data_IF_603369593753
#
_entry.id   IF_603369593753
#
_cell.length_a   1.000
_cell.length_b   1.000
_cell.length_c   1.000
_cell.angle_alpha   90.00
_cell.angle_beta   90.00
_cell.angle_gamma   90.00
#
_symmetry.space_group_name_H-M   'P 1'
#
loop_
_entity.id
_entity.type
_entity.pdbx_description
1 polymer ?
#
# COMPACT_ATOMS: atom_id res chain seq x y z
N UNK A 1 42.18 19.54 -12.47
CA UNK A 1 41.26 19.35 -12.53
C UNK A 1 40.99 18.27 -11.61
N UNK A 2 40.06 19.14 -10.38
CA UNK A 2 40.03 18.18 -8.99
C UNK A 2 38.39 17.29 -9.30
N UNK A 3 38.96 16.05 -9.45
CA UNK A 3 36.85 15.21 -9.72
C UNK A 3 37.35 14.84 -8.28
N UNK A 4 36.49 15.95 -7.37
CA UNK A 4 36.01 15.35 -5.81
C UNK A 4 34.76 14.57 -6.31
N UNK A 5 34.73 13.44 -6.64
CA UNK A 5 33.71 12.78 -6.61
C UNK A 5 33.46 12.17 -4.46
N UNK A 6 33.07 13.34 -3.99
CA UNK A 6 33.14 13.18 -2.70
C UNK A 6 31.56 11.91 -2.46
N UNK A 7 31.92 11.05 -1.95
CA UNK A 7 31.13 9.65 -1.92
C UNK A 7 30.30 10.18 -0.75
N UNK A 8 29.17 10.60 -0.63
CA UNK A 8 27.96 10.90 0.48
C UNK A 8 28.24 10.26 1.69
N UNK A 9 28.73 10.39 2.15
CA UNK A 9 28.44 8.97 3.56
C UNK A 9 27.15 8.00 3.31
N UNK A 10 26.57 7.17 3.87
CA UNK A 10 25.47 6.41 3.74
C UNK A 10 24.85 7.03 4.65
N UNK A 11 25.80 7.80 5.58
CA UNK A 11 24.66 8.64 6.37
C UNK A 11 24.06 9.86 5.93
N UNK A 12 24.48 10.24 4.85
CA UNK A 12 23.89 11.81 4.65
C UNK A 12 23.13 11.25 3.14
N UNK A 13 23.69 10.56 2.74
CA UNK A 13 21.99 9.47 1.76
C UNK A 13 20.69 9.54 2.37
N UNK A 14 21.33 8.73 3.83
CA UNK A 14 19.80 8.33 3.95
C UNK A 14 18.94 9.93 4.79
N UNK A 15 19.69 10.48 5.46
CA UNK A 15 19.29 12.18 5.90
C UNK A 15 18.59 12.77 4.59
N UNK A 16 19.51 12.65 3.41
CA UNK A 16 19.05 12.87 2.35
C UNK A 16 17.53 12.70 1.88
N UNK A 17 17.49 11.23 2.31
CA UNK A 17 15.90 10.59 2.25
C UNK A 17 15.15 10.98 2.79
N UNK A 18 15.42 11.14 4.13
CA UNK A 18 14.13 11.73 4.88
C UNK A 18 13.73 12.77 5.05
N UNK A 19 14.88 14.04 4.09
CA UNK A 19 14.30 15.10 4.37
C UNK A 19 13.57 15.20 2.65
N UNK A 20 13.94 14.38 1.68
CA UNK A 20 12.77 14.02 0.71
C UNK A 20 11.66 13.99 0.76
N UNK A 21 11.60 12.73 1.97
CA UNK A 21 9.77 12.31 2.21
C UNK A 21 9.44 12.97 3.20
N UNK A 22 9.96 14.08 3.98
CA UNK A 22 9.45 15.14 4.68
C UNK A 22 8.77 16.09 3.81
N UNK A 23 9.13 16.26 2.75
CA UNK A 23 9.10 17.46 2.12
C UNK A 23 7.84 17.08 1.01
N UNK A 24 8.16 15.69 0.52
CA UNK A 24 6.47 15.12 0.16
C UNK A 24 5.68 14.92 0.90
N UNK A 25 5.95 14.83 2.42
CA UNK A 25 4.78 14.60 3.12
C UNK A 25 4.08 16.21 3.32
N UNK A 26 4.63 17.09 3.66
CA UNK A 26 4.52 18.52 3.62
C UNK A 26 3.46 19.24 2.70
N UNK A 27 4.45 18.85 1.27
CA UNK A 27 3.29 19.09 0.23
C UNK A 27 2.12 18.29 -0.07
N UNK A 28 1.84 17.16 0.04
CA UNK A 28 0.95 16.24 0.33
C UNK A 28 -0.27 16.68 1.15
N UNK A 29 0.49 17.36 2.31
CA UNK A 29 -0.40 17.86 3.22
C UNK A 29 -0.77 19.23 3.36
N UNK A 30 -0.30 20.01 2.14
CA UNK A 30 -0.65 21.66 2.17
C UNK A 30 -1.91 21.05 0.25
N UNK A 31 -1.33 20.04 -0.43
CA UNK A 31 -2.59 19.88 -1.15
C UNK A 31 -3.80 19.34 -0.47
N UNK A 32 -3.97 18.35 0.19
CA UNK A 32 -4.99 17.88 0.79
C UNK A 32 -5.79 19.29 1.78
N UNK A 33 -5.39 20.09 2.37
CA UNK A 33 -5.17 21.57 3.05
C UNK A 33 -6.30 22.61 2.35
N UNK A 34 -5.84 22.08 0.77
CA UNK A 34 -6.25 23.17 -0.71
C UNK A 34 -7.53 22.59 -0.83
N UNK A 35 -7.53 20.98 -1.03
CA UNK A 35 -8.50 20.25 -1.24
C UNK A 35 -10.11 20.13 -0.08
N UNK A 36 -9.48 20.76 1.01
CA UNK A 36 -10.54 21.07 2.10
C UNK A 36 -11.05 22.35 2.24
N UNK A 37 -10.61 23.17 1.54
CA UNK A 37 -10.92 24.57 1.12
C UNK A 37 -12.04 24.53 0.52
N UNK A 38 -11.52 23.78 -0.59
CA UNK A 38 -12.63 24.03 -2.09
C UNK A 38 -13.83 23.12 -1.64
N UNK A 39 -13.74 21.98 -0.79
CA UNK A 39 -14.84 21.16 -0.46
C UNK A 39 -15.94 21.99 0.76
N UNK A 40 -15.15 22.21 1.32
CA UNK A 40 -16.03 23.68 2.33
C UNK A 40 -17.02 24.48 1.69
N UNK A 41 -15.99 25.64 0.59
CA UNK A 41 -16.63 26.25 0.20
C UNK A 41 -18.17 26.24 -1.00
N UNK A 42 -17.56 24.46 -1.05
CA UNK A 42 -18.87 24.05 -2.14
C UNK A 42 -19.61 23.41 -0.79
N UNK A 43 -19.70 22.90 0.66
CA UNK A 43 -20.73 22.69 0.67
C UNK A 43 -21.28 24.09 1.75
N UNK A 44 -20.95 24.95 1.85
CA UNK A 44 -21.17 26.33 2.41
C UNK A 44 -22.25 27.43 1.11
N UNK A 45 -22.02 26.66 -0.43
CA UNK A 45 -22.74 27.48 -1.15
C UNK A 45 -23.95 26.16 -1.22
N UNK A 46 -23.94 25.15 -1.08
CA UNK A 46 -24.94 24.35 -1.09
C UNK A 46 -26.25 24.27 -0.34
N UNK A 47 -25.43 24.49 1.39
CA UNK A 47 -26.12 24.80 2.33
C UNK A 47 -27.11 26.25 2.56
N UNK A 48 -26.26 26.93 1.72
CA UNK A 48 -27.30 28.50 1.32
C UNK A 48 -28.50 28.45 0.56
N UNK A 49 -28.06 27.48 -0.64
CA UNK A 49 -28.95 27.08 -1.53
C UNK A 49 -30.48 26.41 -0.93
N UNK A 50 -30.03 25.23 -0.11
CA UNK A 50 -30.92 24.34 0.69
C UNK A 50 -31.43 24.99 1.76
N UNK A 51 -30.97 25.88 2.75
CA UNK A 51 -31.95 26.48 3.49
C UNK A 51 -32.31 27.22 3.00
N UNK A 52 -32.37 28.46 1.91
CA UNK A 52 -33.29 29.59 1.24
C UNK A 52 -34.30 28.58 0.63
N UNK A 53 -34.30 27.25 -0.02
CA UNK A 53 -35.20 26.80 -0.62
C UNK A 53 -36.46 26.25 0.54
N UNK A 54 -35.45 25.63 1.25
CA UNK A 54 -36.69 25.30 3.11
C UNK A 54 -37.18 26.05 3.90
N UNK A 55 -36.62 27.35 3.74
CA UNK A 55 -37.06 28.41 5.00
C UNK A 55 -37.94 29.37 4.10
N UNK A 56 -37.31 29.69 3.14
CA UNK A 56 -38.31 31.01 2.46
C UNK A 56 -39.80 30.49 1.90
N UNK A 57 -40.67 31.39 2.72
CA UNK A 57 -41.79 31.96 3.07
C UNK A 57 -42.57 31.84 1.34
N UNK A 58 -41.81 32.44 0.69
CA UNK A 58 -42.09 32.34 -0.87
C UNK A 58 -41.54 31.19 -1.49
N UNK A 59 -42.24 30.96 -2.51
CA UNK A 59 -41.18 29.24 -3.21
C UNK A 59 -40.40 29.88 -4.16
N UNK A 60 -39.64 31.25 -4.03
CA UNK A 60 -38.59 31.78 -5.08
C UNK A 60 -38.59 30.67 -6.14
N UNK A 61 -39.35 30.86 -7.34
CA UNK A 61 -39.10 30.19 -8.87
C UNK A 61 -37.86 30.13 -8.75
N UNK A 62 -36.40 29.75 -8.91
CA UNK A 62 -35.89 28.88 -9.48
C UNK A 62 -35.77 30.04 -10.86
N UNK A 63 -35.60 31.59 -11.03
CA UNK A 63 -36.42 32.07 -12.09
C UNK A 63 -35.39 32.75 -12.74
N UNK A 64 -33.91 32.38 -12.47
CA UNK A 64 -32.60 32.67 -13.27
C UNK A 64 -32.39 30.76 -13.82
N UNK A 65 -32.53 30.86 -15.04
CA UNK A 65 -31.51 29.65 -15.65
C UNK A 65 -30.50 29.65 -14.84
N UNK A 66 -29.50 30.59 -14.54
CA UNK A 66 -28.19 30.15 -14.06
C UNK A 66 -27.88 29.65 -12.93
N UNK A 67 -28.78 29.71 -11.89
CA UNK A 67 -29.07 28.87 -10.43
C UNK A 67 -29.43 27.98 -10.27
N UNK A 68 -29.91 27.10 -11.81
CA UNK A 68 -30.28 25.63 -11.72
C UNK A 68 -28.76 24.68 -12.50
N UNK A 69 -28.35 25.94 -13.61
CA UNK A 69 -27.34 25.67 -14.30
C UNK A 69 -26.17 25.11 -13.86
N UNK A 70 -25.79 26.37 -12.71
CA UNK A 70 -24.95 26.27 -11.88
C UNK A 70 -24.43 25.12 -10.70
N UNK A 71 -26.03 24.37 -10.37
CA UNK A 71 -26.18 23.15 -9.70
C UNK A 71 -26.01 22.28 -10.73
N UNK A 72 -25.88 21.91 -11.99
CA UNK A 72 -26.29 21.24 -12.99
C UNK A 72 -24.30 20.79 -12.99
N UNK A 73 -23.95 21.82 -13.15
CA UNK A 73 -22.00 21.90 -13.32
C UNK A 73 -21.61 21.54 -11.67
N UNK A 74 -21.89 22.35 -10.79
CA UNK A 74 -21.51 21.48 -9.49
C UNK A 74 -21.86 20.03 -9.54
N UNK A 75 -22.93 19.83 -9.87
CA UNK A 75 -22.93 18.29 -9.94
C UNK A 75 -22.50 17.32 -11.17
N UNK A 76 -22.49 17.69 -11.96
CA UNK A 76 -21.09 17.03 -12.97
C UNK A 76 -20.22 17.32 -12.79
N UNK A 77 -19.28 18.26 -12.40
CA UNK A 77 -18.12 18.47 -11.58
C UNK A 77 -17.46 17.07 -10.43
N UNK A 78 -19.18 17.33 -9.22
CA UNK A 78 -19.06 15.68 -8.27
C UNK A 78 -18.82 14.69 -8.88
N UNK A 79 -19.71 14.72 -10.21
CA UNK A 79 -19.87 12.70 -10.72
C UNK A 79 -18.76 12.52 -11.09
N UNK A 80 -17.76 13.84 -12.20
CA UNK A 80 -16.58 13.45 -13.02
C UNK A 80 -15.63 13.44 -11.93
N UNK A 81 -15.75 13.91 -10.54
CA UNK A 81 -14.78 13.34 -9.18
C UNK A 81 -14.83 11.51 -8.98
N UNK A 82 -16.18 11.50 -9.04
CA UNK A 82 -16.64 9.98 -8.60
C UNK A 82 -16.50 8.93 -9.68
N UNK A 83 -16.53 9.38 -11.08
CA UNK A 83 -16.54 8.71 -12.14
C UNK A 83 -14.43 8.10 -12.93
N UNK A 84 -14.17 9.46 -12.02
CA UNK A 84 -12.54 9.46 -11.91
C UNK A 84 -11.84 8.16 -11.12
N UNK A 85 -13.05 7.50 -10.39
CA UNK A 85 -12.22 6.65 -9.30
C UNK A 85 -11.10 6.89 -8.48
N UNK A 86 -11.29 8.45 -7.92
CA UNK A 86 -10.97 9.06 -7.02
C UNK A 86 -12.06 8.75 -5.94
N UNK A 87 -12.46 7.55 -5.15
CA UNK A 87 -13.01 7.81 -4.26
C UNK A 87 -12.34 8.53 -3.48
N UNK A 88 -12.94 8.89 -3.01
CA UNK A 88 -12.53 10.43 -2.04
C UNK A 88 -12.82 9.30 -0.08
N UNK A 89 -11.62 8.58 -0.33
CA UNK A 89 -11.37 7.88 0.80
C UNK A 89 -11.92 9.49 1.83
N UNK A 90 -12.52 8.86 2.62
CA UNK A 90 -13.30 10.26 3.59
C UNK A 90 -11.47 10.85 4.81
N UNK A 91 -11.44 12.15 4.61
CA UNK A 91 -10.83 12.40 4.97
C UNK A 91 -9.83 12.13 6.02
N UNK A 92 -10.61 11.05 7.27
CA UNK A 92 -10.45 10.43 7.94
C UNK A 92 -10.12 8.96 7.49
N UNK A 93 -9.54 8.68 6.49
CA UNK A 93 -10.02 7.09 6.28
C UNK A 93 -8.16 7.37 5.16
N UNK A 94 -7.97 8.65 4.28
CA UNK A 94 -6.67 8.99 4.39
C UNK A 94 -5.81 9.31 5.69
N UNK A 95 -6.15 10.21 6.10
CA UNK A 95 -5.10 10.39 7.71
C UNK A 95 -4.70 9.01 8.42
N UNK A 96 -5.71 8.01 8.33
CA UNK A 96 -5.53 6.88 8.90
C UNK A 96 -4.50 5.88 8.04
N UNK A 97 -4.47 6.20 7.11
CA UNK A 97 -3.50 5.18 6.35
C UNK A 97 -2.70 5.86 6.02
N UNK A 98 -1.55 6.89 6.06
CA UNK A 98 -1.24 8.00 6.18
C UNK A 98 -0.31 7.39 7.51
N UNK A 99 -0.81 7.73 8.58
CA UNK A 99 -0.63 7.64 9.72
C UNK A 99 -0.07 5.80 10.19
N UNK A 100 -1.04 5.26 9.83
CA UNK A 100 -0.28 3.55 9.31
C UNK A 100 0.45 3.58 8.58
N UNK A 101 1.11 4.51 7.72
CA UNK A 101 2.37 4.49 6.81
C UNK A 101 3.38 4.73 7.21
N UNK A 102 2.76 6.00 8.28
CA UNK A 102 4.51 6.58 9.41
C UNK A 102 4.38 5.88 9.67
N UNK A 103 3.73 5.16 10.94
CA UNK A 103 3.97 4.28 11.94
C UNK A 103 4.75 2.90 11.25
N UNK A 104 4.71 2.16 10.63
CA UNK A 104 5.36 1.05 9.72
C UNK A 104 6.59 1.99 9.31
N UNK A 105 7.17 3.19 8.85
CA UNK A 105 8.37 3.63 8.76
C UNK A 105 8.85 4.02 10.16
N UNK A 106 8.65 4.12 11.04
CA UNK A 106 9.20 4.70 11.90
C UNK A 106 9.63 3.21 12.61
N UNK A 107 9.28 2.20 12.19
CA UNK A 107 9.74 0.87 12.92
C UNK A 107 10.58 0.44 12.33
N UNK A 108 10.62 0.65 10.82
CA UNK A 108 11.54 -0.04 10.43
C UNK A 108 13.10 1.09 10.58
N UNK A 109 12.58 2.24 10.37
CA UNK A 109 13.79 2.70 10.88
C UNK A 109 14.61 2.55 12.32
N UNK A 110 13.53 2.74 13.22
CA UNK A 110 13.99 1.82 14.73
C UNK A 110 14.83 0.60 14.51
N UNK A 111 14.34 -0.24 13.59
CA UNK A 111 14.91 -1.50 13.26
C UNK A 111 16.02 -1.15 12.65
N UNK A 112 16.93 -0.50 12.20
CA UNK A 112 17.91 -0.27 10.92
C UNK A 112 18.59 0.38 11.95
N UNK A 113 18.54 1.35 12.81
CA UNK A 113 19.00 1.63 14.03
C UNK A 113 19.86 0.91 14.97
N UNK A 114 18.82 -0.47 15.19
CA UNK A 114 19.56 -1.41 16.34
C UNK A 114 20.64 -2.31 15.57
N UNK A 115 19.95 -2.42 13.81
CA UNK A 115 21.15 -2.94 13.15
C UNK A 115 22.45 -2.59 13.21
N UNK A 116 22.53 -0.85 12.43
CA UNK A 116 23.85 -0.16 12.81
C UNK A 116 24.22 -0.03 14.33
N UNK A 117 23.69 -0.13 15.02
CA UNK A 117 24.27 0.02 16.65
C UNK A 117 25.15 -1.17 16.97
N UNK A 118 24.76 -2.60 16.28
CA UNK A 118 25.39 -3.54 16.81
C UNK A 118 26.49 -4.16 15.19
N UNK A 119 26.14 -3.97 14.13
CA UNK A 119 27.51 -3.23 13.35
C UNK A 119 28.60 -2.56 14.01
N UNK A 120 28.46 -1.38 14.29
CA UNK A 120 29.44 -0.58 15.11
C UNK A 120 30.04 -1.41 16.00
N UNK A 121 28.94 -1.90 16.79
CA UNK A 121 30.09 -2.58 18.35
C UNK A 121 30.36 -3.55 17.86
N UNK A 122 30.15 -4.28 16.65
CA UNK A 122 31.03 -5.57 16.21
C UNK A 122 32.59 -5.14 15.31
N UNK A 123 32.57 -3.82 14.97
CA UNK A 123 33.51 -3.37 14.35
C UNK A 123 34.31 -2.58 15.29
N UNK A 124 33.98 -2.13 16.59
CA UNK A 124 34.50 -1.76 18.06
C UNK A 124 35.52 -3.05 18.53
N UNK A 125 34.65 -4.63 18.53
CA UNK A 125 35.33 -5.67 18.94
C UNK A 125 36.85 -6.24 18.01
N UNK A 126 36.29 -5.93 16.67
CA UNK A 126 37.54 -6.54 16.13
C UNK A 126 38.43 -5.06 16.17
N UNK A 127 37.95 -4.06 16.23
CA UNK A 127 38.99 -3.25 16.75
C UNK A 127 40.24 -3.25 17.98
N UNK A 128 39.61 -3.47 18.73
CA UNK A 128 40.00 -4.02 20.09
C UNK A 128 40.92 -5.21 19.92
N UNK A 129 40.55 -6.11 19.12
CA UNK A 129 40.77 -7.67 18.65
C UNK A 129 42.35 -7.22 18.09
N UNK A 130 42.20 -6.31 16.79
CA UNK A 130 43.63 -5.98 16.17
C UNK A 130 44.55 -5.16 17.36
N UNK A 131 44.44 -4.59 18.25
CA UNK A 131 45.16 -3.92 19.19
C UNK A 131 46.01 -5.00 19.66
N UNK A 132 45.06 -5.69 20.29
CA UNK A 132 45.22 -6.23 21.82
C UNK A 132 45.59 -8.29 21.54
N UNK A 133 44.82 -8.46 20.35
CA UNK A 133 45.34 -9.77 20.60
C UNK A 133 46.47 -10.51 20.26
N UNK A 134 47.34 -11.02 20.75
CA UNK A 134 48.69 -12.13 20.51
C UNK A 134 47.97 -13.60 20.17
N UNK A 135 48.75 -14.01 18.89
CA UNK A 135 48.48 -15.56 18.98
C UNK A 135 49.09 -16.24 19.88
N UNK A 136 49.50 -17.47 20.22
CA UNK A 136 49.65 -18.87 20.78
C UNK A 136 51.54 -18.44 20.44
N UNK A 137 51.74 -18.22 19.76
CA UNK A 137 52.97 -17.99 19.07
C UNK A 137 54.08 -16.20 19.45
N UNK A 138 52.93 -15.65 20.17
CA UNK A 138 53.45 -13.90 20.53
C UNK A 138 53.14 -13.23 19.16
N UNK A 139 52.98 -13.61 17.80
CA UNK A 139 52.85 -12.06 16.94
C UNK A 139 51.01 -11.80 16.87
N UNK A 140 51.20 -10.74 16.43
CA UNK A 140 50.00 -10.45 16.15
C UNK A 140 49.52 -11.07 15.29
N UNK A 141 47.69 -10.95 15.35
CA UNK A 141 47.29 -11.24 14.15
C UNK A 141 47.22 -10.71 12.84
N UNK A 142 47.50 -10.89 11.53
CA UNK A 142 46.79 -10.24 10.54
C UNK A 142 45.50 -10.05 10.17
N UNK A 143 45.35 -9.02 10.01
CA UNK A 143 43.56 -8.29 10.22
C UNK A 143 42.52 -9.10 8.96
N UNK A 144 42.76 -10.17 8.20
CA UNK A 144 42.08 -10.43 7.42
C UNK A 144 41.34 -11.94 8.00
N UNK A 145 42.45 -12.46 9.62
CA UNK A 145 42.17 -13.73 10.04
C UNK A 145 40.39 -13.54 10.80
N UNK A 146 40.69 -12.29 11.64
CA UNK A 146 39.69 -11.65 12.81
C UNK A 146 38.60 -11.82 11.87
N UNK A 147 38.56 -10.65 10.57
CA UNK A 147 37.51 -10.95 9.86
C UNK A 147 36.51 -11.74 9.86
N UNK A 148 37.01 -12.70 9.05
CA UNK A 148 36.27 -13.86 8.91
C UNK A 148 35.94 -14.43 10.49
N UNK A 149 36.61 -15.16 11.14
CA UNK A 149 35.76 -15.01 12.37
C UNK A 149 34.88 -14.70 12.88
N UNK A 150 34.83 -13.42 12.55
CA UNK A 150 33.55 -12.57 13.42
C UNK A 150 32.35 -12.79 12.51
N UNK A 151 32.65 -12.63 11.30
CA UNK A 151 31.44 -12.58 10.29
C UNK A 151 31.21 -14.11 10.66
N UNK A 152 31.94 -14.98 10.54
CA UNK A 152 31.38 -16.51 10.92
C UNK A 152 30.26 -16.40 12.06
N UNK A 153 31.09 -15.41 13.14
CA UNK A 153 30.15 -15.96 14.27
C UNK A 153 28.88 -14.99 14.14
N UNK A 154 28.64 -14.17 13.84
CA UNK A 154 27.72 -13.14 13.42
C UNK A 154 26.43 -13.53 12.18
N UNK A 155 26.86 -14.49 11.59
CA UNK A 155 26.15 -15.31 10.49
C UNK A 155 25.39 -16.74 11.23
N UNK A 156 25.95 -17.02 12.52
CA UNK A 156 25.45 -18.32 13.54
C UNK A 156 24.47 -17.59 14.29
N UNK A 157 24.71 -16.49 14.51
CA UNK A 157 23.26 -15.10 15.29
C UNK A 157 22.29 -15.34 14.61
N UNK A 158 22.44 -15.19 13.23
CA UNK A 158 20.98 -14.32 11.96
C UNK A 158 20.38 -16.18 11.58
N UNK A 159 21.00 -16.82 12.12
CA UNK A 159 20.16 -18.63 12.35
C UNK A 159 19.66 -18.64 12.89
N UNK A 160 19.88 -17.92 14.21
CA UNK A 160 19.12 -17.48 15.23
C UNK A 160 17.57 -17.20 15.28
N UNK A 161 18.03 -15.83 14.47
CA UNK A 161 17.03 -14.92 14.61
C UNK A 161 15.71 -15.43 13.33
N UNK A 162 16.31 -16.28 11.84
CA UNK A 162 15.85 -16.62 11.23
C UNK A 162 14.92 -17.84 11.99
N UNK A 163 15.41 -19.00 12.66
CA UNK A 163 14.57 -19.66 13.39
C UNK A 163 13.35 -18.99 14.85
N UNK A 164 13.55 -17.70 15.02
CA UNK A 164 12.69 -17.15 15.80
C UNK A 164 11.94 -16.50 15.31
N UNK A 165 11.91 -15.69 13.63
CA UNK A 165 10.98 -15.41 12.65
C UNK A 165 10.06 -16.67 12.05
N UNK A 166 10.99 -17.68 11.87
CA UNK A 166 10.24 -19.22 11.73
C UNK A 166 9.19 -19.80 12.47
N UNK A 167 9.31 -19.27 14.25
CA UNK A 167 8.53 -19.36 14.80
C UNK A 167 7.56 -18.43 15.13
N UNK A 168 7.11 -17.72 14.63
CA UNK A 168 6.09 -16.75 14.71
C UNK A 168 5.00 -17.85 13.82
N UNK A 169 3.58 -17.62 14.93
CA UNK A 169 2.24 -18.80 14.04
C UNK A 169 2.43 -18.33 12.50
N UNK A 170 2.69 -18.94 11.34
CA UNK A 170 2.63 -19.02 10.20
C UNK A 170 0.86 -19.00 10.31
N UNK A 171 0.14 -18.69 10.70
CA UNK A 171 -1.31 -18.38 9.98
C UNK A 171 -1.50 -19.28 9.27
N UNK A 172 -2.03 -20.36 9.15
CA UNK A 172 -2.46 -21.38 8.33
C UNK A 172 -3.33 -20.56 7.48
N UNK A 173 -2.77 -20.87 6.16
CA UNK A 173 -3.49 -20.04 4.87
C UNK A 173 -4.12 -20.94 4.61
N UNK A 174 -5.53 -21.02 5.30
CA UNK A 174 -6.37 -22.05 4.79
C UNK A 174 -6.64 -21.46 3.67
N UNK A 175 -6.11 -22.92 2.63
CA UNK A 175 -6.04 -22.56 1.69
C UNK A 175 -7.13 -21.61 0.52
N UNK A 176 -7.18 -20.83 0.27
CA UNK A 176 -8.14 -19.84 0.33
C UNK A 176 -8.78 -20.01 -0.83
N UNK A 177 -10.29 -20.60 -1.07
CA UNK A 177 -10.47 -20.93 -2.08
C UNK A 177 -11.47 -19.49 -2.76
N UNK A 178 -11.32 -19.60 -4.13
CA UNK A 178 -11.72 -17.94 -4.99
C UNK A 178 -12.62 -19.15 -6.10
N UNK A 179 -13.44 -18.41 -6.38
CA UNK A 179 -14.54 -18.48 -7.23
C UNK A 179 -14.18 -17.34 -8.70
N UNK A 180 -14.26 -17.14 -9.97
CA UNK A 180 -14.61 -16.45 -10.83
C UNK A 180 -15.89 -15.71 -11.57
N UNK A 181 -15.85 -14.60 -11.58
CA UNK A 181 -17.18 -13.99 -11.55
C UNK A 181 -17.02 -13.49 -13.51
N UNK A 182 -17.38 -14.08 -14.16
CA UNK A 182 -17.65 -13.59 -15.49
C UNK A 182 -19.06 -12.42 -15.84
N UNK A 183 -18.44 -11.17 -15.47
CA UNK A 183 -19.13 -9.92 -16.51
C UNK A 183 -19.98 -9.46 -17.34
N UNK A 184 -19.19 -10.51 -18.37
CA UNK A 184 -19.77 -11.04 -20.01
C UNK A 184 -21.17 -11.65 -20.07
N UNK A 185 -20.67 -12.91 -19.22
CA UNK A 185 -21.86 -13.89 -19.55
C UNK A 185 -23.17 -14.03 -17.95
N UNK A 186 -22.59 -12.81 -17.00
CA UNK A 186 -23.15 -12.65 -15.77
C UNK A 186 -23.49 -14.21 -15.11
N UNK A 187 -22.49 -14.53 -15.11
CA UNK A 187 -22.19 -16.05 -14.48
C UNK A 187 -20.95 -16.36 -13.72
N UNK A 188 -21.16 -17.63 -13.13
CA UNK A 188 -19.55 -17.77 -12.62
C UNK A 188 -18.99 -19.10 -13.72
N UNK A 189 -17.59 -18.94 -13.84
CA UNK A 189 -16.45 -19.75 -14.53
C UNK A 189 -16.96 -21.09 -13.61
N UNK A 190 -17.32 -22.02 -14.82
CA UNK A 190 -17.04 -23.80 -14.15
C UNK A 190 -16.25 -24.25 -13.99
N UNK A 191 -16.10 -26.02 -13.55
CA UNK A 191 -14.86 -26.24 -13.14
C UNK A 191 -14.11 -26.56 -14.37
N UNK A 192 -12.98 -27.15 -13.85
CA UNK A 192 -12.08 -27.75 -15.01
C UNK A 192 -12.11 -26.64 -16.04
N UNK A 193 -11.93 -25.03 -15.71
CA UNK A 193 -11.71 -24.13 -16.40
C UNK A 193 -12.74 -24.41 -17.77
N UNK A 194 -14.01 -24.77 -17.70
CA UNK A 194 -15.00 -24.87 -18.73
C UNK A 194 -16.36 -25.05 -18.60
N UNK A 195 -17.30 -23.98 -19.41
CA UNK A 195 -18.39 -23.02 -18.89
C UNK A 195 -18.57 -22.25 -18.35
N UNK A 196 -19.77 -22.06 -18.18
CA UNK A 196 -20.24 -21.13 -17.15
C UNK A 196 -21.57 -21.64 -16.72
N UNK A 197 -21.95 -21.58 -15.08
CA UNK A 197 -22.97 -21.89 -14.36
C UNK A 197 -23.47 -20.20 -13.47
N UNK A 198 -24.80 -20.30 -13.54
CA UNK A 198 -25.46 -19.13 -13.20
C UNK A 198 -25.50 -19.41 -11.10
N UNK A 199 -25.56 -20.58 -11.09
CA UNK A 199 -25.41 -20.77 -9.72
C UNK A 199 -24.22 -20.98 -8.82
N UNK A 200 -23.94 -20.56 -7.53
CA UNK A 200 -22.57 -20.17 -7.20
C UNK A 200 -22.24 -22.15 -6.48
N UNK A 201 -23.13 -22.58 -6.43
CA UNK A 201 -23.15 -24.13 -6.40
C UNK A 201 -22.28 -24.98 -7.46
N UNK A 202 -22.70 -24.60 -8.71
CA UNK A 202 -22.12 -25.08 -10.00
C UNK A 202 -20.72 -24.69 -10.52
N UNK A 203 -20.30 -23.20 -9.79
CA UNK A 203 -18.95 -22.80 -10.04
C UNK A 203 -17.63 -23.52 -9.75
N UNK A 204 -16.81 -23.65 -10.56
CA UNK A 204 -15.42 -23.95 -10.01
C UNK A 204 -14.44 -23.34 -8.84
N UNK A 205 -13.98 -24.18 -8.27
CA UNK A 205 -13.34 -24.11 -6.91
C UNK A 205 -11.46 -23.62 -7.55
N UNK A 206 -11.19 -22.90 -7.01
CA UNK A 206 -9.79 -22.48 -7.67
C UNK A 206 -8.53 -22.06 -6.59
N UNK A 207 -7.43 -22.41 -6.71
CA UNK A 207 -6.61 -21.12 -5.95
C UNK A 207 -6.41 -19.78 -6.52
N UNK A 208 -6.22 -19.27 -5.39
CA UNK A 208 -5.37 -17.81 -5.55
C UNK A 208 -5.29 -17.44 -7.25
N UNK A 209 -4.04 -18.43 -7.41
CA UNK A 209 -3.26 -18.54 -8.74
C UNK A 209 -4.15 -18.82 -9.89
N UNK A 210 -5.01 -20.24 -9.58
CA UNK A 210 -5.68 -20.47 -10.45
C UNK A 210 -6.64 -19.48 -11.35
N UNK A 211 -7.27 -18.81 -10.27
CA UNK A 211 -8.75 -17.58 -10.29
C UNK A 211 -7.77 -16.96 -10.91
N UNK A 212 -6.73 -16.15 -10.87
CA UNK A 212 -5.34 -15.29 -11.73
C UNK A 212 -5.67 -15.63 -12.95
N UNK A 213 -5.26 -17.19 -13.38
CA UNK A 213 -4.39 -17.17 -14.71
C UNK A 213 -5.65 -17.64 -15.36
N UNK A 214 -7.26 -17.94 -14.93
CA UNK A 214 -8.07 -17.53 -15.71
C UNK A 214 -8.67 -16.30 -16.12
N UNK A 215 -8.75 -15.33 -15.19
CA UNK A 215 -8.56 -13.71 -15.65
C UNK A 215 -7.79 -13.27 -16.25
N UNK A 216 -6.28 -13.59 -16.47
CA UNK A 216 -4.92 -13.19 -17.14
C UNK A 216 -5.45 -14.06 -18.48
N UNK A 217 -6.00 -15.16 -19.01
CA UNK A 217 -6.46 -15.97 -20.15
C UNK A 217 -7.33 -15.35 -20.86
N UNK A 218 -8.95 -15.06 -20.17
CA UNK A 218 -9.68 -14.34 -20.64
C UNK A 218 -9.56 -12.85 -21.28
N UNK A 219 -8.61 -12.45 -20.76
CA UNK A 219 -8.37 -10.77 -21.44
C UNK A 219 -8.36 -11.06 -22.84
N UNK A 220 -9.43 -11.02 -23.78
CA UNK A 220 -9.33 -11.19 -25.29
C UNK A 220 -8.85 -9.82 -25.93
N UNK A 221 -7.77 -9.05 -25.31
CA UNK A 221 -7.13 -7.96 -25.73
C UNK A 221 -8.00 -6.74 -24.73
N UNK A 222 -7.63 -7.09 -23.71
CA UNK A 222 -7.99 -5.78 -22.63
C UNK A 222 -7.57 -4.03 -23.09
N UNK A 223 -9.10 -3.44 -23.06
CA UNK A 223 -8.52 -2.19 -23.60
C UNK A 223 -8.52 -1.34 -22.34
N UNK A 224 -7.60 -0.14 -22.54
CA UNK A 224 -7.13 0.50 -21.48
C UNK A 224 -8.48 1.00 -20.96
N UNK A 225 -8.86 1.32 -19.80
CA UNK A 225 -10.12 1.69 -19.19
C UNK A 225 -11.45 1.06 -19.51
N UNK A 226 -11.12 -0.26 -19.61
CA UNK A 226 -12.39 -1.24 -19.82
C UNK A 226 -12.33 -1.80 -18.36
N UNK A 227 -13.69 -2.04 -17.61
CA UNK A 227 -13.84 -2.78 -16.58
C UNK A 227 -13.20 -4.49 -17.01
N UNK A 228 -12.67 -5.66 -15.60
CA UNK A 228 -12.09 -6.73 -16.21
C UNK A 228 -13.49 -7.51 -16.82
N UNK A 229 -14.05 -8.16 -17.10
CA UNK A 229 -14.30 -9.24 -17.88
C UNK A 229 -14.68 -10.18 -17.20
N UNK A 230 -13.47 -10.81 -16.49
CA UNK A 230 -13.60 -11.81 -15.34
C UNK A 230 -12.92 -11.13 -14.08
N UNK A 231 -13.59 -11.80 -13.32
CA UNK A 231 -12.71 -10.91 -11.72
C UNK A 231 -12.87 -12.38 -10.54
N UNK A 232 -11.60 -12.89 -9.92
CA UNK A 232 -11.83 -13.57 -9.11
C UNK A 232 -11.95 -13.26 -7.88
N UNK A 233 -13.10 -14.11 -6.57
CA UNK A 233 -13.56 -13.96 -5.69
C UNK A 233 -13.76 -14.36 -4.51
N UNK A 234 -13.15 -14.41 -3.18
CA UNK A 234 -13.42 -15.12 -1.94
C UNK A 234 -14.69 -16.04 -2.12
N UNK A 235 -14.44 -17.14 -2.11
CA UNK A 235 -15.42 -18.31 -1.83
C UNK A 235 -16.53 -17.18 -0.56
N UNK A 236 -16.43 -17.32 0.33
CA UNK A 236 -16.74 -16.77 1.76
C UNK A 236 -17.54 -15.47 1.05
N UNK A 237 -16.52 -14.56 0.19
CA UNK A 237 -17.41 -13.26 0.11
C UNK A 237 -18.56 -13.47 -0.89
N UNK A 238 -18.13 -14.16 -1.66
CA UNK A 238 -18.86 -15.02 -2.91
C UNK A 238 -20.61 -15.14 -2.40
N UNK A 239 -20.84 -16.32 -1.02
CA UNK A 239 -21.62 -16.79 -0.77
C UNK A 239 -22.17 -15.60 0.31
N UNK A 240 -21.70 -14.76 0.88
CA UNK A 240 -22.14 -13.32 0.98
C UNK A 240 -22.92 -12.74 0.37
N UNK A 241 -22.74 -12.60 -0.26
CA UNK A 241 -23.63 -11.17 -1.98
C UNK A 241 -24.26 -11.86 -2.69
N UNK A 242 -24.14 -13.15 -3.36
CA UNK A 242 -24.58 -14.35 -3.91
C UNK A 242 -25.35 -15.61 -3.33
N UNK A 243 -25.68 -15.73 -2.36
CA UNK A 243 -26.68 -16.81 -2.07
C UNK A 243 -27.85 -17.16 -2.69
N UNK A 244 -27.55 -18.64 -3.14
CA UNK A 244 -28.26 -19.40 -4.40
C UNK A 244 -29.62 -19.26 -4.03
N UNK A 245 -30.19 -18.12 -4.57
CA UNK A 245 -31.69 -18.59 -4.32
C UNK A 245 -32.34 -19.43 -5.16
#
# INVERSE_FOLDING_TARGET
MTDLNTQMTPEAMMQAEIERLTAERDEARAKAKQQRKVIAKVYNRVSGVVIDAVLGPDRVHLGSTNDFDLLCDLKDEWDAHKIMGEEIMTSEQEAKAYKTRAEKAERQLAELRVQMAALREALERIHDLNLTAVDENGHRWANSDLIEQEIVSSRMSDDALSTLAAAAPQEQQSAETHVVWSYEHAAWWGPDHRGYYTSLRGAGRYTREQALSICIGARGGRRYHENPTEVPILLADAEVFWPDK
#
